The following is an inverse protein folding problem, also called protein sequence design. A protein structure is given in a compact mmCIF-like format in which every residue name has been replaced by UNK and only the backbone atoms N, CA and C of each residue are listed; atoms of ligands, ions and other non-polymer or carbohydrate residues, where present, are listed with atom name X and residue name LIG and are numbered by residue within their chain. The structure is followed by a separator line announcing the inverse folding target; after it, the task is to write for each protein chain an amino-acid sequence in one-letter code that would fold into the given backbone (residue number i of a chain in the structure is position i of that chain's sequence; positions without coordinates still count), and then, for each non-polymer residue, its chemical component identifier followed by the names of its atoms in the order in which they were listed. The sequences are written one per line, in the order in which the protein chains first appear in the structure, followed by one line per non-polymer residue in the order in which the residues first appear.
data_IF_650349302770
#
_entry.id   IF_650349302770
#
_cell.length_a   1.000
_cell.length_b   1.000
_cell.length_c   1.000
_cell.angle_alpha   90.00
_cell.angle_beta   90.00
_cell.angle_gamma   90.00
#
_symmetry.space_group_name_H-M   'P 1'
#
loop_
_entity.id
_entity.type
_entity.pdbx_description
1 polymer ?
#
# COMPACT_ATOMS: atom_id res chain seq x y z
N UNK A 1 -7.55 17.25 0.67
CA UNK A 1 -6.04 17.07 1.48
C UNK A 1 -5.60 16.70 0.45
N UNK A 2 -4.05 17.01 0.77
CA UNK A 2 -3.18 16.33 -0.29
C UNK A 2 -2.12 15.46 0.11
N UNK A 3 -1.50 14.66 -0.29
CA UNK A 3 -0.60 13.38 0.20
C UNK A 3 0.34 13.12 -0.45
N UNK A 4 1.75 13.47 -0.18
CA UNK A 4 2.55 12.57 -1.06
C UNK A 4 3.27 11.21 -0.30
N UNK A 5 3.14 10.45 -1.29
CA UNK A 5 3.92 9.07 -0.57
C UNK A 5 4.77 8.74 -1.50
N UNK A 6 6.02 8.59 -1.11
CA UNK A 6 7.62 8.55 -1.26
C UNK A 6 8.02 6.80 -0.98
N UNK A 7 8.01 6.14 -2.37
CA UNK A 7 8.04 5.04 -2.65
C UNK A 7 6.47 4.70 -2.82
N UNK A 8 7.28 3.51 -4.19
CA UNK A 8 6.53 3.08 -4.77
C UNK A 8 6.32 1.02 -4.30
N UNK A 9 7.41 0.97 -3.28
CA UNK A 9 6.53 -0.31 -2.72
C UNK A 9 5.44 -1.16 -2.24
N UNK A 10 5.57 -2.27 -1.49
CA UNK A 10 4.10 -2.66 -1.14
C UNK A 10 3.55 -1.89 0.09
N UNK A 11 4.36 -1.34 0.86
CA UNK A 11 3.88 -0.49 1.92
C UNK A 11 3.41 0.62 1.33
N UNK A 12 4.21 1.65 0.58
CA UNK A 12 3.63 2.58 0.36
C UNK A 12 2.19 2.53 -0.68
N UNK A 13 1.98 1.66 -2.07
CA UNK A 13 0.88 1.44 -1.97
C UNK A 13 -0.12 0.76 -1.40
N UNK A 14 -0.13 -0.08 -0.55
CA UNK A 14 -1.16 -0.33 0.18
C UNK A 14 -1.19 0.73 1.29
N UNK A 15 -0.82 1.60 1.43
CA UNK A 15 -0.93 2.39 2.31
C UNK A 15 -1.63 3.91 1.73
N UNK A 16 -1.64 3.83 0.63
CA UNK A 16 -2.24 4.84 -0.45
C UNK A 16 -3.87 4.23 -0.34
N UNK A 17 -3.66 3.02 -1.14
CA UNK A 17 -5.13 2.32 -1.13
C UNK A 17 -5.81 2.86 0.12
N UNK A 18 -5.36 1.97 1.13
CA UNK A 18 -6.27 2.22 2.82
C UNK A 18 -6.70 4.04 2.83
N UNK A 19 -5.61 4.83 2.11
CA UNK A 19 -5.44 6.12 2.61
C UNK A 19 -7.11 6.81 1.57
N UNK A 20 -7.44 5.99 0.29
CA UNK A 20 -8.07 6.45 -0.78
C UNK A 20 -9.30 5.95 -0.61
N UNK A 21 -9.59 4.41 0.42
CA UNK A 21 -10.67 3.85 0.88
C UNK A 21 -11.20 4.89 2.52
N UNK A 22 -10.70 5.06 3.07
CA UNK A 22 -10.74 5.79 3.93
C UNK A 22 -11.41 7.21 3.79
N UNK A 23 -10.85 8.07 3.03
CA UNK A 23 -10.80 9.63 2.60
C UNK A 23 -10.60 9.53 0.52
N UNK A 24 -12.11 9.21 0.30
CA UNK A 24 -12.14 9.26 -1.20
C UNK A 24 -11.91 10.75 -1.99
N UNK A 25 -12.12 11.67 -1.09
CA UNK A 25 -11.65 13.42 -1.73
C UNK A 25 -10.16 13.45 -1.10
N UNK A 26 -9.37 12.79 -0.90
CA UNK A 26 -8.05 12.61 -0.92
C UNK A 26 -7.26 12.64 -2.21
N UNK A 27 -6.69 13.71 -1.79
CA UNK A 27 -5.51 13.84 -3.77
C UNK A 27 -4.13 13.08 -2.80
N UNK A 28 -4.43 12.05 -3.37
CA UNK A 28 -3.06 11.10 -3.07
C UNK A 28 -2.00 10.95 -4.46
N UNK A 29 -0.66 11.48 -4.30
CA UNK A 29 0.03 11.11 -5.27
C UNK A 29 1.71 10.08 -4.72
N UNK A 30 1.84 9.30 -5.29
CA UNK A 30 2.58 8.40 -5.48
C UNK A 30 4.06 8.40 -6.15
N UNK A 31 5.15 8.83 -5.34
CA UNK A 31 6.76 8.84 -5.87
C UNK A 31 7.55 8.10 -6.21
N UNK A 32 7.49 6.95 -7.24
CA UNK A 32 8.59 5.87 -6.69
C UNK A 32 9.95 6.68 -8.24
N UNK A 33 11.44 6.06 -7.54
CA UNK A 33 12.34 6.84 -7.86
C UNK A 33 12.84 5.60 -9.25
N UNK A 34 12.32 4.78 -9.32
CA UNK A 34 12.69 3.31 -9.91
C UNK A 34 11.71 3.12 -10.98
N UNK A 35 12.13 2.75 -12.39
CA UNK A 35 11.46 2.36 -13.67
C UNK A 35 10.43 1.30 -12.75
N UNK A 36 9.41 1.47 -13.72
CA UNK A 36 8.21 0.37 -13.38
C UNK A 36 8.66 -0.97 -13.81
N UNK A 37 9.43 -1.30 -14.49
CA UNK A 37 10.61 -2.86 -14.80
C UNK A 37 11.67 -3.23 -13.75
N UNK A 38 11.87 -2.01 -13.00
CA UNK A 38 13.29 -2.09 -12.42
C UNK A 38 12.66 -2.44 -10.66
N UNK A 39 12.61 -3.63 -10.83
CA UNK A 39 11.80 -4.16 -9.11
C UNK A 39 13.03 -4.40 -8.16
N UNK A 40 13.29 -4.00 -6.65
CA UNK A 40 13.72 -4.25 -6.09
C UNK A 40 13.43 -4.61 -4.82
N UNK A 41 13.26 -5.92 -4.29
CA UNK A 41 12.95 -6.08 -2.94
C UNK A 41 13.47 -7.81 -2.24
N UNK A 42 12.97 -7.79 -1.03
CA UNK A 42 13.42 -9.17 -0.80
C UNK A 42 11.86 -9.44 -0.08
N UNK A 43 11.50 -11.07 0.01
CA UNK A 43 10.57 -11.87 0.83
C UNK A 43 10.31 -11.08 2.28
N UNK A 44 9.20 -10.76 2.19
CA UNK A 44 8.93 -10.63 3.87
C UNK A 44 7.79 -11.49 4.08
N UNK A 45 7.46 -12.51 5.85
CA UNK A 45 6.18 -12.87 5.96
C UNK A 45 5.86 -11.82 7.05
N UNK A 46 4.48 -11.73 7.19
CA UNK A 46 3.84 -11.68 8.44
C UNK A 46 2.95 -12.55 9.42
N UNK A 47 3.20 -12.22 10.70
CA UNK A 47 2.57 -13.01 12.20
C UNK A 47 0.74 -12.71 11.46
N UNK A 48 0.37 -13.74 11.94
CA UNK A 48 -1.25 -13.80 12.56
C UNK A 48 -2.04 -12.63 12.19
N UNK A 49 -1.22 -12.01 13.78
CA UNK A 49 -1.80 -10.94 14.14
C UNK A 49 -1.70 -9.82 12.85
N UNK A 50 -0.38 -9.67 12.50
CA UNK A 50 -0.65 -8.97 11.12
C UNK A 50 -1.85 -9.34 9.83
N UNK A 51 -1.74 -10.17 9.34
CA UNK A 51 -2.44 -10.89 8.27
C UNK A 51 -3.83 -10.37 8.97
N UNK A 52 -4.60 -10.98 10.32
CA UNK A 52 -6.04 -10.31 10.88
C UNK A 52 -6.36 -8.76 10.42
N UNK A 53 -5.24 -8.17 10.45
CA UNK A 53 -5.40 -6.65 10.30
C UNK A 53 -5.47 -6.24 9.22
N UNK A 54 -5.14 -7.03 8.87
CA UNK A 54 -5.08 -6.91 6.25
C UNK A 54 -6.72 -7.20 5.93
N UNK A 55 -6.94 -8.59 6.45
CA UNK A 55 -8.26 -8.89 6.16
C UNK A 55 -9.22 -7.84 6.94
N UNK A 56 -8.79 -7.51 7.97
CA UNK A 56 -9.68 -6.45 8.33
C UNK A 56 -10.40 -5.00 8.14
N UNK A 57 -8.95 -4.84 7.57
CA UNK A 57 -9.13 -3.16 6.26
C UNK A 57 -8.80 -3.48 5.19
N UNK A 58 -8.75 -4.21 4.54
CA UNK A 58 -8.43 -4.91 3.18
C UNK A 58 -8.79 -5.84 2.28
N UNK A 59 -10.24 -6.26 2.87
CA UNK A 59 -10.48 -7.98 2.50
C UNK A 59 -10.01 -8.13 1.35
N UNK A 60 -10.22 -7.17 0.03
CA UNK A 60 -10.08 -7.47 -1.47
C UNK A 60 -8.49 -7.61 -1.75
N UNK A 61 -7.60 -6.90 -1.10
CA UNK A 61 -6.02 -7.06 -1.14
C UNK A 61 -5.96 -8.46 -0.05
N UNK A 62 -6.33 -8.80 0.49
CA UNK A 62 -6.11 -9.78 1.39
C UNK A 62 -6.18 -11.02 0.19
N UNK A 63 -7.14 -11.05 0.27
CA UNK A 63 -7.81 -12.65 -0.56
C UNK A 63 -7.22 -12.40 -2.22
N UNK A 64 -6.36 -11.76 -2.63
CA UNK A 64 -5.83 -11.80 -3.88
C UNK A 64 -4.51 -12.85 -4.12
#
# INVERSE_FOLDING_TARGET
MKIAIIGGGPAGLYAAILLKKQRPQADITVHERNRPDDTFGFGVVFSDATLDNFEKYDLPSYQR
#
